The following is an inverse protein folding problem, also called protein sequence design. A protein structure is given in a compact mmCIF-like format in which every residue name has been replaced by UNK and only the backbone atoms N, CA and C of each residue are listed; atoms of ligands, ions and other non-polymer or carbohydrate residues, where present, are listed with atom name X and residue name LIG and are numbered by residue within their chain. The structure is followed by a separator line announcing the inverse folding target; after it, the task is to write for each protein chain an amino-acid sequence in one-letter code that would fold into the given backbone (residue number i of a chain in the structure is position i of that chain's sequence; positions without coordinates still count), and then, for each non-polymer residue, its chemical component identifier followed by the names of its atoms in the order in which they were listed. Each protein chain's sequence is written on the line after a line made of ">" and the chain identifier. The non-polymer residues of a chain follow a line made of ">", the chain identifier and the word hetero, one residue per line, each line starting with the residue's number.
data_IF_099884668571
#
_entry.id   IF_099884668571
#
_cell.length_a   1.000
_cell.length_b   1.000
_cell.length_c   1.000
_cell.angle_alpha   90.00
_cell.angle_beta   90.00
_cell.angle_gamma   90.00
#
_symmetry.space_group_name_H-M   'P 1'
#
loop_
_entity.id
_entity.type
_entity.pdbx_description
1 polymer ?
#
# COMPACT_ATOMS: atom_id res chain seq x y z
N UNK A 1 6.64 0.74 18.95
CA UNK A 1 8.39 0.93 18.55
C UNK A 1 7.78 0.26 16.78
N UNK A 2 7.31 0.53 15.82
CA UNK A 2 6.86 -0.03 14.89
C UNK A 2 8.29 0.30 13.72
N UNK A 3 9.43 0.36 14.01
CA UNK A 3 10.76 0.38 13.26
C UNK A 3 11.09 -0.93 12.23
N UNK A 4 10.49 -1.26 11.05
CA UNK A 4 10.70 -2.03 10.07
C UNK A 4 10.49 -1.31 8.75
N UNK A 5 11.04 -0.48 8.75
CA UNK A 5 10.96 -0.09 7.24
C UNK A 5 11.40 -1.03 5.90
N UNK A 6 10.05 -1.75 5.81
CA UNK A 6 10.20 -2.74 4.40
C UNK A 6 10.29 -2.42 3.59
N UNK A 7 11.17 -2.35 2.45
CA UNK A 7 11.34 -1.60 0.82
C UNK A 7 9.81 -1.70 0.80
N UNK A 8 9.39 -0.50 -0.36
CA UNK A 8 7.92 -0.69 -0.76
C UNK A 8 7.61 -1.74 -1.91
N UNK A 9 8.91 -2.52 -2.65
CA UNK A 9 8.78 -3.86 -3.39
C UNK A 9 8.01 -5.19 -2.68
N UNK A 10 9.07 -4.80 -1.25
CA UNK A 10 8.73 -5.79 -0.41
C UNK A 10 7.22 -6.13 0.07
N UNK A 11 6.55 -4.96 0.22
CA UNK A 11 5.03 -4.84 0.58
C UNK A 11 4.35 -4.80 -0.40
N UNK A 12 4.74 -4.74 -2.02
CA UNK A 12 4.17 -5.05 -2.67
C UNK A 12 3.75 -6.01 -3.05
N UNK A 13 4.87 -7.23 -2.99
CA UNK A 13 4.56 -8.67 -2.80
C UNK A 13 3.96 -9.03 -1.70
N UNK A 14 3.92 -8.81 -0.88
CA UNK A 14 3.04 -9.04 -0.17
C UNK A 14 1.58 -8.97 0.55
N UNK A 15 1.21 -8.01 -0.25
CA UNK A 15 -0.03 -7.09 -0.65
C UNK A 15 -0.83 -8.02 -1.70
N UNK A 16 0.00 -8.31 -2.86
CA UNK A 16 -0.62 -8.23 -3.97
C UNK A 16 -1.01 -10.19 -3.97
N UNK A 17 -2.49 -10.07 -4.43
CA UNK A 17 -3.38 -11.15 -4.58
C UNK A 17 -4.02 -11.04 -3.29
N UNK A 18 -3.69 -10.92 -2.10
CA UNK A 18 -4.61 -10.45 -0.98
C UNK A 18 -5.57 -9.62 -1.16
N UNK A 19 -6.89 -9.66 -0.62
CA UNK A 19 -8.27 -9.27 -0.28
C UNK A 19 -8.12 -7.88 -0.17
N UNK A 20 -8.44 -6.46 -0.50
CA UNK A 20 -8.39 -5.47 -0.09
C UNK A 20 -8.74 -5.50 1.34
N UNK A 21 -9.48 -6.02 1.97
CA UNK A 21 -9.18 -5.86 4.06
C UNK A 21 -7.64 -6.09 3.73
N UNK A 22 -7.36 -7.55 3.62
CA UNK A 22 -6.09 -8.27 3.98
C UNK A 22 -4.88 -6.76 3.69
N UNK A 23 -5.16 -6.30 2.57
CA UNK A 23 -3.88 -5.48 2.15
C UNK A 23 -3.73 -4.15 2.66
N UNK A 24 -5.08 -3.58 3.33
CA UNK A 24 -5.01 -2.54 4.12
C UNK A 24 -4.80 -2.41 5.48
N UNK A 25 -5.03 -3.55 6.20
CA UNK A 25 -4.68 -3.91 7.08
C UNK A 25 -3.64 -4.19 7.05
N UNK A 26 -2.51 -4.73 6.47
CA UNK A 26 -1.64 -5.34 6.37
C UNK A 26 -0.10 -3.66 6.43
N UNK A 27 -0.31 -3.01 5.55
CA UNK A 27 -0.04 -1.93 5.09
C UNK A 27 -0.03 -0.85 6.39
N UNK A 28 -0.91 -0.89 6.74
CA UNK A 28 -1.37 -0.12 8.22
C UNK A 28 -0.44 -0.68 9.43
N UNK A 29 -0.32 -2.25 9.68
CA UNK A 29 0.48 -2.86 10.36
C UNK A 29 2.05 -2.46 10.23
N UNK A 30 2.39 -1.98 8.91
CA UNK A 30 3.90 -1.36 8.76
C UNK A 30 3.84 -0.22 9.02
N UNK A 31 3.22 0.74 9.99
CA UNK A 31 3.31 2.01 9.97
C UNK A 31 2.45 3.10 8.91
N UNK A 32 1.69 2.90 7.65
CA UNK A 32 0.97 3.34 7.07
C UNK A 32 0.09 3.88 7.24
N UNK A 33 0.07 5.53 6.77
CA UNK A 33 -1.91 6.29 7.05
C UNK A 33 -2.56 5.16 6.56
N UNK A 34 -3.78 5.19 7.07
CA UNK A 34 -4.95 4.78 6.88
C UNK A 34 -5.00 5.17 5.23
N UNK A 35 -5.34 6.42 5.02
CA UNK A 35 -5.50 6.95 4.18
C UNK A 35 -4.24 6.43 2.93
N UNK A 36 -3.62 5.97 2.95
CA UNK A 36 -2.22 6.27 2.00
C UNK A 36 -2.32 4.95 1.92
N UNK A 37 -2.58 3.81 2.54
CA UNK A 37 -3.39 2.35 2.22
C UNK A 37 -4.35 2.24 1.40
N UNK A 38 -5.38 2.95 2.02
CA UNK A 38 -6.26 2.80 1.14
C UNK A 38 -6.66 3.01 -0.71
N UNK A 39 -5.68 4.48 -0.52
CA UNK A 39 -5.50 5.00 -1.88
C UNK A 39 -4.63 4.17 -2.63
N UNK A 40 -3.38 3.38 -1.95
CA UNK A 40 -2.69 2.66 -2.91
C UNK A 40 -3.86 1.03 -2.99
N UNK A 41 -4.33 0.41 -2.20
CA UNK A 41 -5.18 -0.84 -2.68
C UNK A 41 -6.57 -0.36 -3.75
N UNK A 42 -7.15 1.16 -3.61
CA UNK A 42 -8.07 1.17 -4.37
C UNK A 42 -7.55 1.62 -5.74
N UNK A 43 -6.11 1.86 -6.11
CA UNK A 43 -5.69 1.92 -7.38
C UNK A 43 -5.33 0.41 -8.01
N UNK A 44 -4.84 -0.59 -7.19
CA UNK A 44 -4.15 -1.80 -7.38
C UNK A 44 -5.40 -3.00 -7.55
N UNK A 45 -6.79 -2.51 -6.78
CA UNK A 45 -7.69 -3.73 -6.80
C UNK A 45 -8.73 -4.01 -7.92
N UNK A 46 -8.49 -5.32 -8.17
CA UNK A 46 -9.36 -6.08 -9.43
C UNK A 46 -10.74 -6.26 -9.14
N UNK A 47 -11.37 -6.58 -10.02
CA UNK A 47 -13.03 -6.92 -9.64
C UNK A 47 -13.48 -8.03 -9.23
N UNK A 48 -12.37 -8.83 -8.73
CA UNK A 48 -12.49 -10.03 -7.94
C UNK A 48 -12.21 -8.99 -6.53
N UNK A 49 -11.89 -8.06 -6.00
CA UNK A 49 -11.80 -7.54 -4.89
C UNK A 49 -10.23 -7.95 -4.32
N UNK A 50 -9.53 -8.17 -4.71
CA UNK A 50 -7.86 -8.30 -4.71
C UNK A 50 -7.40 -7.47 -5.35
N UNK A 51 -6.23 -7.61 -4.75
CA UNK A 51 -4.91 -6.40 -5.05
C UNK A 51 -3.93 -7.04 -6.35
N UNK A 52 -4.31 -6.81 -7.68
CA UNK A 52 -3.90 -7.19 -9.08
C UNK A 52 -2.97 -6.09 -9.35
N UNK A 53 -2.15 -5.90 -10.32
CA UNK A 53 -1.35 -5.09 -11.55
C UNK A 53 0.53 -5.63 -10.60
N UNK A 54 1.29 -4.91 -11.37
CA UNK A 54 2.68 -4.98 -11.09
C UNK A 54 3.45 -4.64 -10.06
N UNK A 55 4.25 -5.32 -9.35
CA UNK A 55 4.69 -5.44 -8.28
C UNK A 55 5.87 -3.70 -8.39
N UNK A 56 5.77 -3.22 -9.20
CA UNK A 56 7.05 -2.43 -9.48
C UNK A 56 5.97 -0.79 -9.63
N UNK A 57 4.52 -0.87 -10.24
CA UNK A 57 3.49 0.05 -10.13
C UNK A 57 2.64 0.01 -8.64
N UNK A 58 2.58 -1.00 -7.97
CA UNK A 58 2.10 -1.05 -6.48
C UNK A 58 3.56 -0.39 -5.39
N UNK A 59 4.39 -1.28 -5.75
CA UNK A 59 5.79 -0.15 -5.06
C UNK A 59 6.29 1.22 -4.95
N UNK A 60 5.56 1.98 -6.29
CA UNK A 60 5.74 3.22 -6.84
C UNK A 60 4.44 3.86 -6.40
N UNK A 61 3.77 3.31 -6.15
CA UNK A 61 2.30 3.92 -5.56
C UNK A 61 2.58 4.01 -3.94
N UNK A 62 2.75 2.75 -3.39
CA UNK A 62 2.87 2.68 -1.78
C UNK A 62 4.02 3.92 -1.32
N UNK A 63 5.06 4.07 -2.00
CA UNK A 63 5.92 5.59 -2.13
C UNK A 63 5.38 6.55 -2.25
N UNK A 64 4.54 6.96 -2.82
CA UNK A 64 4.01 8.03 -3.52
C UNK A 64 2.74 8.53 -2.16
N UNK A 65 2.25 7.02 -1.35
CA UNK A 65 1.56 7.64 -0.09
C UNK A 65 2.14 7.56 1.30
N UNK A 66 3.41 6.96 0.61
CA UNK A 66 4.35 7.08 2.34
C UNK A 66 4.23 8.62 2.51
N UNK A 67 4.52 9.01 1.86
CA UNK A 67 5.22 10.67 1.60
C UNK A 67 4.59 11.48 1.30
N UNK A 68 2.95 11.72 2.41
CA UNK A 68 2.50 13.23 2.56
C UNK A 68 3.45 13.75 3.99
N UNK A 69 4.25 14.55 3.22
CA UNK A 69 4.15 15.96 3.93
C UNK A 69 3.22 16.74 3.04
N UNK A 70 1.64 16.84 3.68
CA UNK A 70 1.01 17.44 2.85
C UNK A 70 1.26 18.69 1.86
N UNK A 71 0.63 18.93 0.85
CA UNK A 71 1.06 20.09 0.32
C UNK A 71 0.42 21.22 1.03
N UNK A 72 0.95 21.48 1.87
CA UNK A 72 0.49 23.02 2.01
C UNK A 72 0.23 23.60 0.61
N UNK A 73 -0.87 24.80 1.18
CA UNK A 73 -1.83 25.45 0.00
C UNK A 73 -0.68 26.04 -0.79
#
# INVERSE_FOLDING_TARGET
>A
MYNLVKSSRRLAMEIKGKSRHDAEDHLIQYGYPVAGASAVIAMHTGKDGRVIGNLTEIAKSIEANTLTPIPCP
#
